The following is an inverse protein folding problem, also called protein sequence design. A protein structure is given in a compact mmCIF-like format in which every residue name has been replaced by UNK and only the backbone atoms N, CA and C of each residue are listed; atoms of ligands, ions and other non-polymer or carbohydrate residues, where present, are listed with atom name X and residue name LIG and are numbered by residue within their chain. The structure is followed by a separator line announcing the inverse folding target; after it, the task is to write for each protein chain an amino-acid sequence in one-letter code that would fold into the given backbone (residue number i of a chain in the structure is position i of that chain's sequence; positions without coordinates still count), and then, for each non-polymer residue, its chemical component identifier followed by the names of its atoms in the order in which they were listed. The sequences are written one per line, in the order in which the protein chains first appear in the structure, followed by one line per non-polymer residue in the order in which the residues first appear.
data_IF_929622574510
#
_entry.id   IF_929622574510
#
_cell.length_a   1.000
_cell.length_b   1.000
_cell.length_c   1.000
_cell.angle_alpha   90.00
_cell.angle_beta   90.00
_cell.angle_gamma   90.00
#
_symmetry.space_group_name_H-M   'P 1'
#
loop_
_entity.id
_entity.type
_entity.pdbx_description
1 polymer ?
#
# COMPACT_ATOMS: atom_id res chain seq x y z
N UNK A 1 -4.69 -14.95 1.83
CA UNK A 1 -4.72 -16.28 0.96
C UNK A 1 -5.60 -15.38 0.03
N UNK A 2 -5.20 -15.95 -1.31
CA UNK A 2 -6.22 -15.38 -2.28
C UNK A 2 -7.40 -16.25 -2.30
N UNK A 3 -8.77 -14.92 -2.74
CA UNK A 3 -9.85 -15.71 -2.79
C UNK A 3 -10.07 -16.92 -3.22
N UNK A 4 -10.84 -17.85 -2.82
CA UNK A 4 -10.98 -19.12 -3.35
C UNK A 4 -12.11 -18.76 -5.09
N UNK A 5 -11.55 -18.82 -5.57
CA UNK A 5 -12.69 -18.42 -7.08
C UNK A 5 -13.61 -19.43 -7.08
N UNK A 6 -13.47 -20.53 -6.73
CA UNK A 6 -15.12 -21.50 -7.24
C UNK A 6 -15.60 -21.81 -5.74
N UNK A 7 -15.43 -20.93 -4.36
CA UNK A 7 -16.46 -20.44 -3.49
C UNK A 7 -17.31 -19.69 -3.82
N UNK A 8 -16.96 -18.55 -4.60
CA UNK A 8 -17.26 -17.36 -4.95
C UNK A 8 -18.25 -17.31 -5.60
N UNK A 9 -17.36 -17.62 -7.05
CA UNK A 9 -18.26 -17.60 -8.45
C UNK A 9 -19.83 -17.99 -7.92
N UNK A 10 -20.18 -19.13 -7.29
CA UNK A 10 -21.73 -18.93 -7.73
C UNK A 10 -22.97 -18.46 -6.72
N UNK A 11 -21.93 -17.58 -6.36
CA UNK A 11 -22.45 -16.31 -5.79
C UNK A 11 -22.35 -14.92 -6.20
N UNK A 12 -22.19 -14.96 -7.82
CA UNK A 12 -21.81 -14.16 -8.66
C UNK A 12 -20.55 -12.71 -7.92
N UNK A 13 -19.61 -13.28 -7.53
CA UNK A 13 -17.98 -12.28 -7.26
C UNK A 13 -17.25 -12.91 -8.62
N UNK A 14 -16.86 -11.91 -8.92
CA UNK A 14 -15.95 -11.57 -9.82
C UNK A 14 -14.22 -11.35 -9.56
N UNK A 15 -13.40 -11.68 -9.94
CA UNK A 15 -12.30 -10.70 -9.74
C UNK A 15 -12.08 -9.43 -10.41
N UNK A 16 -11.65 -7.96 -9.58
CA UNK A 16 -12.20 -6.68 -10.06
C UNK A 16 -10.99 -6.06 -9.76
N UNK A 17 -10.21 -6.46 -8.69
CA UNK A 17 -8.60 -5.79 -9.08
C UNK A 17 -7.21 -7.20 -9.05
N UNK A 18 -6.46 -6.43 -9.20
CA UNK A 18 -5.43 -7.17 -9.04
C UNK A 18 -4.41 -6.92 -8.22
N UNK A 19 -3.90 -7.72 -7.41
CA UNK A 19 -2.70 -7.68 -5.86
C UNK A 19 -1.75 -7.68 -6.53
N UNK A 20 -0.71 -6.54 -6.36
CA UNK A 20 0.93 -6.35 -6.54
C UNK A 20 1.41 -6.83 -5.02
N UNK A 21 1.92 -7.71 -5.03
CA UNK A 21 3.01 -8.38 -4.60
C UNK A 21 4.62 -8.50 -4.54
N UNK A 22 5.66 -8.16 -4.16
CA UNK A 22 7.03 -8.25 -4.38
C UNK A 22 7.70 -8.52 -2.96
N UNK A 23 8.31 -9.99 -3.52
CA UNK A 23 9.06 -10.27 -2.24
C UNK A 23 10.35 -10.03 -2.60
N UNK A 24 11.09 -9.05 -1.73
CA UNK A 24 12.62 -9.01 -1.71
C UNK A 24 13.40 -9.55 -0.57
N UNK A 25 14.19 -10.42 -0.75
CA UNK A 25 15.46 -10.94 -0.27
C UNK A 25 16.06 -10.06 1.00
N UNK A 26 16.65 -9.92 2.40
CA UNK A 26 17.21 -9.25 2.62
C UNK A 26 18.31 -9.61 1.84
N UNK A 27 19.09 -8.18 2.09
CA UNK A 27 20.64 -7.66 1.98
C UNK A 27 21.29 -8.87 2.27
N UNK A 28 22.01 -9.93 1.67
CA UNK A 28 23.04 -10.76 2.11
C UNK A 28 24.90 -9.63 2.20
N UNK A 29 25.23 -9.75 3.45
CA UNK A 29 26.32 -9.25 3.42
C UNK A 29 27.31 -8.76 2.33
N UNK A 30 27.24 -9.94 1.27
CA UNK A 30 28.25 -9.43 -0.13
C UNK A 30 27.45 -8.52 -0.81
N UNK A 31 26.12 -7.66 -0.61
CA UNK A 31 25.96 -6.83 -1.24
C UNK A 31 26.22 -5.40 -0.99
N UNK A 32 27.76 -5.28 -0.74
CA UNK A 32 28.33 -3.84 -0.12
C UNK A 32 27.61 -2.40 -0.73
N UNK A 33 27.09 -2.85 -1.99
CA UNK A 33 26.75 -1.36 -2.42
C UNK A 33 25.46 -0.50 -1.50
N UNK A 34 25.99 -0.33 -0.32
CA UNK A 34 25.15 0.57 0.02
C UNK A 34 24.90 1.91 -0.78
N UNK A 35 24.24 2.16 -1.11
CA UNK A 35 23.87 3.64 -2.07
C UNK A 35 24.30 4.83 -0.55
N UNK A 36 24.74 5.70 -0.69
CA UNK A 36 24.99 6.50 0.36
C UNK A 36 23.35 6.45 0.75
N UNK A 37 23.35 6.39 2.29
CA UNK A 37 22.88 6.47 3.22
C UNK A 37 22.62 7.86 3.03
N UNK A 38 21.54 8.85 2.64
CA UNK A 38 21.37 10.16 2.96
C UNK A 38 21.51 10.07 4.11
N UNK A 39 22.44 11.31 4.27
CA UNK A 39 22.90 11.86 6.04
C UNK A 39 21.84 11.97 7.06
N UNK A 40 21.11 12.50 6.48
CA UNK A 40 19.02 12.95 6.78
C UNK A 40 18.45 12.05 6.79
N UNK A 41 18.32 11.01 6.13
CA UNK A 41 16.82 10.00 5.92
C UNK A 41 16.79 9.35 7.22
N UNK A 42 15.48 9.35 7.54
CA UNK A 42 14.78 8.46 8.91
C UNK A 42 13.30 7.85 8.72
N UNK A 43 13.54 6.80 8.95
CA UNK A 43 12.18 6.35 9.10
C UNK A 43 11.43 5.87 10.85
N UNK A 44 10.53 6.55 10.84
CA UNK A 44 9.98 6.43 12.67
C UNK A 44 8.47 6.28 12.45
N UNK A 45 8.16 5.91 13.76
CA UNK A 45 6.05 5.57 13.66
C UNK A 45 5.57 7.07 13.69
N UNK A 46 4.53 6.80 12.99
CA UNK A 46 3.99 8.30 12.20
C UNK A 46 3.00 8.68 13.52
N UNK A 47 3.68 10.07 14.41
CA UNK A 47 2.90 10.31 15.75
C UNK A 47 1.40 10.91 14.87
N UNK A 48 0.33 10.99 15.70
CA UNK A 48 -0.90 10.92 15.23
C UNK A 48 -1.21 12.42 15.22
N UNK A 49 -0.58 13.18 15.55
CA UNK A 49 -0.46 14.70 15.43
C UNK A 49 -0.27 15.69 13.61
N UNK A 50 0.48 14.15 13.33
CA UNK A 50 1.22 14.55 12.20
C UNK A 50 -0.23 14.03 11.06
N UNK A 51 -1.14 13.48 11.37
CA UNK A 51 -2.21 12.89 10.47
C UNK A 51 -2.79 13.59 9.51
N UNK A 52 -2.90 14.72 9.72
CA UNK A 52 -3.40 15.67 8.62
C UNK A 52 -2.16 16.14 7.65
N UNK A 53 -1.01 15.89 7.97
CA UNK A 53 0.22 16.33 6.65
C UNK A 53 0.23 15.10 6.17
N UNK A 54 0.00 13.65 6.38
CA UNK A 54 0.31 12.24 5.91
C UNK A 54 -1.21 12.02 5.30
N UNK A 55 -2.07 12.70 5.20
CA UNK A 55 -3.76 12.77 4.51
C UNK A 55 -3.57 13.99 3.30
N UNK A 56 -2.45 14.94 3.01
CA UNK A 56 -2.19 15.75 2.41
C UNK A 56 -1.50 15.18 1.24
N UNK A 57 -0.25 14.35 2.29
CA UNK A 57 1.21 13.75 1.40
C UNK A 57 0.47 12.96 0.65
N UNK A 58 -0.83 11.90 1.07
CA UNK A 58 -1.51 10.62 -0.03
C UNK A 58 -2.10 10.91 -0.83
N UNK A 59 -2.80 11.84 -0.72
CA UNK A 59 -3.59 12.87 -1.56
C UNK A 59 -3.27 12.87 -3.27
N UNK A 60 -1.92 13.54 -3.39
CA UNK A 60 -1.28 13.32 -4.70
C UNK A 60 -1.12 11.66 -5.13
N UNK A 61 -0.89 10.86 -4.58
CA UNK A 61 -1.31 9.48 -4.98
C UNK A 61 -2.51 8.69 -5.70
N UNK A 62 -3.39 9.45 -4.99
CA UNK A 62 -4.75 8.80 -5.06
C UNK A 62 -5.57 9.28 -6.33
N UNK A 63 -5.52 11.00 -6.76
CA UNK A 63 -5.49 11.21 -7.97
C UNK A 63 -6.10 10.88 -9.24
N UNK A 64 -4.94 9.57 -9.55
CA UNK A 64 -4.99 9.23 -10.77
C UNK A 64 -5.96 8.18 -10.86
N UNK A 65 -6.35 7.34 -9.58
CA UNK A 65 -7.59 6.58 -9.50
C UNK A 65 -8.86 7.26 -10.22
N UNK A 66 -9.80 6.31 -10.38
CA UNK A 66 -11.37 7.05 -10.28
C UNK A 66 -11.97 6.59 -9.09
N UNK A 67 -11.50 5.56 -8.24
CA UNK A 67 -12.02 4.95 -7.83
C UNK A 67 -11.37 4.71 -6.12
N UNK A 68 -11.18 5.73 -5.24
CA UNK A 68 -10.19 5.34 -3.79
C UNK A 68 -10.52 5.42 -2.37
N UNK A 69 -10.60 4.77 -1.29
CA UNK A 69 -10.07 5.09 -0.35
C UNK A 69 -9.82 6.73 0.01
N UNK A 70 -10.54 7.63 0.40
CA UNK A 70 -10.21 8.99 1.07
C UNK A 70 -9.14 8.48 2.56
N UNK A 71 -7.57 8.93 2.67
CA UNK A 71 -6.84 8.58 3.60
C UNK A 71 -6.90 9.46 4.68
N UNK A 72 -7.93 9.68 5.23
CA UNK A 72 -8.45 10.63 6.26
C UNK A 72 -7.77 10.66 7.58
N UNK A 73 -7.92 11.00 8.53
CA UNK A 73 -7.47 10.29 9.52
C UNK A 73 -7.94 9.09 10.83
N UNK A 74 -9.82 8.99 10.44
CA UNK A 74 -10.18 8.02 10.51
C UNK A 74 -9.65 6.66 10.04
N UNK A 75 -9.11 6.86 8.31
CA UNK A 75 -8.42 5.61 8.01
C UNK A 75 -7.26 5.55 8.19
N UNK A 76 -6.51 6.39 8.52
CA UNK A 76 -4.70 6.35 9.19
C UNK A 76 -4.79 5.90 10.71
N UNK A 77 -5.76 5.81 11.29
CA UNK A 77 -6.04 5.35 12.62
C UNK A 77 -6.49 3.66 12.82
N UNK A 78 -7.01 3.45 11.62
CA UNK A 78 -7.58 2.03 11.56
C UNK A 78 -6.13 1.66 11.11
N UNK A 79 -5.82 2.34 10.14
CA UNK A 79 -4.40 1.48 9.64
C UNK A 79 -3.44 1.40 10.53
N UNK A 80 -3.17 2.68 11.11
CA UNK A 80 -2.24 2.13 12.57
C UNK A 80 -2.93 0.76 13.77
N UNK A 81 -3.54 1.27 13.82
CA UNK A 81 -4.58 -0.05 14.88
C UNK A 81 -4.45 -1.79 14.17
N UNK A 82 -4.48 -1.75 12.73
CA UNK A 82 -4.63 -2.91 11.83
C UNK A 82 -2.70 -3.28 12.40
N UNK A 83 -1.98 -2.71 11.89
CA UNK A 83 -0.58 -2.80 11.70
C UNK A 83 0.03 -3.27 13.38
N UNK A 84 -0.66 -2.16 14.70
CA UNK A 84 -0.42 -3.25 15.83
C UNK A 84 -0.89 -4.34 15.90
N UNK A 85 -1.75 -4.70 15.52
CA UNK A 85 -2.40 -6.19 15.46
C UNK A 85 -1.24 -7.05 15.72
N UNK A 86 -0.55 -7.04 14.39
CA UNK A 86 0.36 -7.94 13.84
C UNK A 86 1.87 -7.49 14.41
N UNK A 87 1.98 -6.78 15.33
CA UNK A 87 3.47 -5.80 16.05
C UNK A 87 3.86 -4.55 15.16
N UNK A 88 3.15 -4.29 14.30
CA UNK A 88 4.33 -3.26 13.41
C UNK A 88 3.38 -1.92 13.65
N UNK A 89 4.00 -1.04 12.74
CA UNK A 89 3.07 0.24 13.07
C UNK A 89 3.34 1.51 11.86
N UNK A 90 2.47 2.51 11.94
CA UNK A 90 2.09 2.97 10.50
C UNK A 90 2.81 3.81 10.51
N UNK A 91 4.59 4.22 9.58
CA UNK A 91 5.25 4.46 9.61
C UNK A 91 5.35 5.58 8.75
N UNK A 92 6.39 6.69 8.71
CA UNK A 92 6.86 7.57 7.84
C UNK A 92 8.15 7.85 7.43
N UNK A 93 8.76 8.19 6.36
CA UNK A 93 9.95 8.53 5.92
C UNK A 93 10.04 9.80 5.62
N UNK A 94 11.17 10.58 6.44
CA UNK A 94 11.66 11.81 6.11
C UNK A 94 13.02 11.70 5.31
N UNK A 95 13.24 12.61 4.25
CA UNK A 95 14.51 13.07 3.93
C UNK A 95 14.68 14.77 4.47
N UNK A 96 15.60 14.86 5.59
CA UNK A 96 15.33 16.01 6.31
C UNK A 96 14.28 16.63 7.05
N UNK A 97 13.71 17.62 6.87
CA UNK A 97 12.47 18.04 7.14
C UNK A 97 11.37 17.66 6.24
N UNK A 98 11.51 17.10 5.50
CA UNK A 98 10.54 17.03 4.12
C UNK A 98 9.91 15.53 4.81
N UNK A 99 8.85 14.97 4.45
CA UNK A 99 8.03 13.99 4.49
C UNK A 99 7.80 13.64 2.99
N UNK A 100 8.69 12.44 2.70
CA UNK A 100 8.83 11.84 1.82
C UNK A 100 8.10 10.63 1.44
N UNK A 101 8.08 9.94 2.24
CA UNK A 101 7.24 8.52 2.30
C UNK A 101 6.45 8.10 3.69
N UNK A 102 5.45 7.47 3.24
CA UNK A 102 4.70 6.98 4.27
C UNK A 102 4.12 4.86 4.09
N UNK A 103 4.24 4.26 4.76
CA UNK A 103 4.10 2.95 4.91
C UNK A 103 3.38 2.50 6.29
N UNK A 104 2.88 1.07 5.84
CA UNK A 104 2.61 0.21 6.95
C UNK A 104 3.32 -1.39 7.14
N UNK A 105 3.61 -1.16 8.19
CA UNK A 105 4.30 -2.24 8.52
C UNK A 105 3.71 -3.74 9.44
N UNK A 106 3.93 -4.64 9.11
CA UNK A 106 3.30 -5.65 10.16
C UNK A 106 4.42 -7.09 10.28
N UNK A 107 4.73 -7.88 11.39
CA UNK A 107 5.92 -8.79 11.89
C UNK A 107 5.12 -10.40 12.00
N UNK A 108 5.71 -11.39 11.10
CA UNK A 108 5.48 -12.62 11.26
C UNK A 108 6.51 -13.37 11.50
N UNK A 109 6.91 -13.52 12.53
CA UNK A 109 8.24 -14.50 12.62
C UNK A 109 9.19 -14.03 12.36
N UNK A 110 10.25 -14.16 11.24
CA UNK A 110 11.28 -13.86 10.47
C UNK A 110 10.59 -12.71 8.89
N UNK A 111 9.56 -12.92 8.88
CA UNK A 111 9.50 -11.95 7.71
C UNK A 111 8.47 -10.41 8.15
N UNK A 112 8.86 -9.36 7.28
CA UNK A 112 8.09 -8.06 7.83
C UNK A 112 7.41 -7.86 6.27
N UNK A 113 5.65 -7.37 6.40
CA UNK A 113 4.50 -7.11 5.14
C UNK A 113 5.43 -5.55 5.50
N UNK A 114 5.05 -5.25 4.39
CA UNK A 114 5.38 -3.28 4.06
C UNK A 114 4.00 -3.57 2.98
N UNK A 115 2.88 -2.90 3.64
CA UNK A 115 1.98 -2.64 2.87
C UNK A 115 1.01 -0.83 3.00
N UNK A 116 0.67 -0.95 1.94
CA UNK A 116 0.64 0.29 1.55
C UNK A 116 1.50 1.64 1.74
N UNK A 117 2.67 1.20 0.77
CA UNK A 117 3.86 2.20 0.64
C UNK A 117 4.50 3.21 -0.49
N UNK A 118 4.10 4.32 0.18
CA UNK A 118 3.98 5.10 -1.07
C UNK A 118 4.84 6.73 -0.59
N UNK A 119 5.55 6.52 -1.58
CA UNK A 119 6.65 7.67 -1.61
C UNK A 119 6.83 8.37 -3.07
N UNK A 120 7.38 9.90 -2.64
CA UNK A 120 7.93 10.72 -3.57
C UNK A 120 9.30 10.37 -3.73
N UNK A 121 10.14 9.50 -3.67
CA UNK A 121 11.44 9.31 -3.49
C UNK A 121 11.65 7.84 -3.62
N UNK A 122 10.78 6.69 -4.05
CA UNK A 122 10.53 5.57 -4.19
C UNK A 122 11.60 4.50 -3.94
N UNK A 123 12.79 4.94 -4.49
CA UNK A 123 13.90 4.07 -4.32
C UNK A 123 15.22 4.37 -3.15
N UNK A 124 15.11 5.24 -3.31
CA UNK A 124 15.64 6.04 -1.56
C UNK A 124 14.95 5.14 -0.29
N UNK A 125 13.34 5.37 -0.18
CA UNK A 125 12.31 4.78 0.67
C UNK A 125 12.79 3.28 0.44
N UNK A 126 12.99 2.81 -0.45
CA UNK A 126 13.20 0.95 -0.36
C UNK A 126 14.98 0.93 0.18
N UNK A 127 15.60 1.48 -0.12
CA UNK A 127 16.65 1.75 0.15
C UNK A 127 16.77 1.36 1.82
N UNK A 128 15.99 2.66 2.41
CA UNK A 128 16.34 2.46 3.92
C UNK A 128 15.27 1.34 4.52
N UNK A 129 14.33 0.71 3.51
CA UNK A 129 13.71 -0.18 4.45
C UNK A 129 14.47 -1.87 4.19
N UNK A 130 15.37 -1.82 3.09
CA UNK A 130 15.86 -3.22 3.09
C UNK A 130 16.99 -2.67 4.00
N UNK A 131 17.95 -1.38 4.73
CA UNK A 131 18.80 -1.34 5.57
C UNK A 131 17.97 -1.77 6.80
N UNK A 132 17.02 -1.33 7.18
CA UNK A 132 15.96 -1.27 8.44
C UNK A 132 15.90 -2.76 8.87
N UNK A 133 15.53 -3.56 7.57
CA UNK A 133 15.02 -4.86 8.13
C UNK A 133 15.91 -5.79 7.34
N UNK A 134 17.42 -5.59 7.00
CA UNK A 134 18.50 -6.16 6.76
C UNK A 134 18.56 -8.50 7.08
N UNK A 135 17.97 -8.14 8.36
CA UNK A 135 17.63 -9.38 8.18
C UNK A 135 16.27 -10.49 8.47
N UNK A 136 15.16 -9.99 7.53
CA UNK A 136 13.89 -10.11 7.24
C UNK A 136 13.78 -10.42 5.95
N UNK A 137 12.71 -11.01 5.63
CA UNK A 137 12.57 -11.22 4.23
C UNK A 137 11.32 -10.43 4.18
N UNK A 138 11.39 -9.49 3.19
CA UNK A 138 10.41 -8.15 3.01
C UNK A 138 9.42 -8.46 2.05
N UNK A 139 7.99 -8.33 2.29
CA UNK A 139 7.19 -8.44 1.32
C UNK A 139 6.72 -7.34 1.29
N UNK A 140 6.66 -6.40 -0.03
CA UNK A 140 6.54 -5.02 -0.47
C UNK A 140 4.98 -5.12 -1.04
N UNK A 141 3.85 -5.11 -0.63
CA UNK A 141 2.20 -4.71 -1.13
C UNK A 141 1.73 -3.55 -1.10
N UNK A 142 0.94 -3.33 -2.33
CA UNK A 142 0.58 -1.89 -2.61
C UNK A 142 1.27 -0.79 -2.79
N UNK A 143 1.65 0.39 -3.50
CA UNK A 143 1.95 1.66 -3.29
C UNK A 143 2.55 1.71 -4.76
N UNK A 144 4.04 1.99 -4.50
CA UNK A 144 4.68 2.81 -5.83
C UNK A 144 5.84 2.68 -5.42
N UNK A 145 6.45 1.65 -4.51
CA UNK A 145 7.88 1.11 -4.32
C UNK A 145 8.40 0.36 -5.45
N UNK A 146 7.07 -0.95 -5.88
CA UNK A 146 7.52 -1.93 -6.60
C UNK A 146 7.14 -1.98 -7.81
N UNK A 147 7.63 -3.23 -8.78
CA UNK A 147 6.44 -3.19 -9.61
C UNK A 147 6.03 -4.63 -9.15
N UNK A 148 5.40 -5.39 -8.46
CA UNK A 148 5.31 -6.61 -8.36
C UNK A 148 4.51 -7.46 -9.45
N UNK A 149 4.60 -8.66 -9.47
CA UNK A 149 3.46 -9.80 -10.06
C UNK A 149 2.33 -9.10 -9.61
N UNK A 150 1.39 -8.86 -10.76
CA UNK A 150 -0.16 -8.72 -10.50
C UNK A 150 -0.72 -10.41 -10.18
N UNK A 151 -1.11 -10.56 -9.21
CA UNK A 151 -2.15 -11.69 -9.06
C UNK A 151 -3.56 -11.07 -8.64
N UNK A 152 -4.35 -12.10 -9.35
CA UNK A 152 -6.05 -11.30 -9.37
C UNK A 152 -6.23 -11.68 -7.63
N UNK A 153 -6.72 -10.87 -6.79
CA UNK A 153 -6.92 -11.56 -5.34
C UNK A 153 -8.30 -10.88 -4.73
N UNK A 154 -8.69 -9.60 -5.39
CA UNK A 154 -9.72 -8.88 -4.80
C UNK A 154 -11.17 -9.35 -5.62
N UNK A 155 -11.93 -9.91 -5.14
CA UNK A 155 -13.39 -10.09 -5.56
C UNK A 155 -14.27 -9.34 -5.08
N UNK A 156 -15.04 -8.69 -6.15
CA UNK A 156 -16.47 -7.99 -5.50
C UNK A 156 -17.71 -8.58 -6.64
N UNK A 157 -19.02 -8.11 -5.63
CA UNK A 157 -19.99 -8.14 -6.91
C UNK A 157 -20.92 -6.97 -6.53
N UNK A 158 -21.55 -6.63 -7.61
CA UNK A 158 -22.07 -5.70 -7.90
C UNK A 158 -23.42 -5.66 -7.44
N UNK A 159 -24.52 -5.31 -6.27
CA UNK A 159 -25.80 -5.84 -5.76
C UNK A 159 -26.83 -4.70 -6.06
N UNK A 160 -26.33 -3.94 -6.22
CA UNK A 160 -27.06 -2.52 -6.93
C UNK A 160 -26.46 -1.79 -8.42
N UNK A 161 -27.06 -2.18 -9.36
CA UNK A 161 -26.33 -1.59 -10.91
C UNK A 161 -26.65 -0.20 -10.64
N UNK A 162 -28.00 0.45 -10.76
CA UNK A 162 -27.93 2.01 -10.66
C UNK A 162 -27.43 2.61 -9.69
N UNK A 163 -27.22 2.14 -8.40
CA UNK A 163 -26.44 2.75 -7.51
C UNK A 163 -24.91 3.03 -7.90
N UNK A 164 -24.61 2.02 -8.18
CA UNK A 164 -23.30 1.78 -9.15
C UNK A 164 -22.87 3.14 -10.59
N UNK A 165 -23.99 2.74 -11.16
CA UNK A 165 -24.23 3.41 -11.98
C UNK A 165 -23.86 5.23 -11.89
N UNK A 166 -24.34 5.28 -10.97
CA UNK A 166 -24.91 7.15 -10.99
C UNK A 166 -23.31 7.44 -9.79
N UNK A 167 -23.09 6.86 -9.32
CA UNK A 167 -21.40 6.56 -8.95
C UNK A 167 -20.29 6.83 -9.99
N UNK A 168 -20.46 6.56 -10.79
CA UNK A 168 -19.57 6.73 -11.92
C UNK A 168 -19.82 7.50 -13.16
N UNK A 169 -20.86 7.75 -13.28
CA UNK A 169 -21.53 8.99 -13.79
C UNK A 169 -21.50 10.54 -13.49
N UNK A 170 -21.26 10.26 -12.21
CA UNK A 170 -20.78 11.69 -11.67
C UNK A 170 -19.35 11.88 -11.89
N UNK A 171 -18.04 11.39 -12.52
CA UNK A 171 -16.96 11.32 -12.37
C UNK A 171 -16.74 11.52 -13.70
N UNK A 172 -16.93 10.66 -15.06
CA UNK A 172 -16.53 10.96 -16.16
C UNK A 172 -17.66 10.51 -17.30
N UNK A 173 -17.93 11.02 -18.70
CA UNK A 173 -18.21 10.87 -19.67
C UNK A 173 -17.96 9.26 -19.93
N UNK A 174 -17.98 8.41 -19.75
CA UNK A 174 -17.71 6.93 -20.16
C UNK A 174 -19.04 6.06 -20.14
N UNK A 175 -18.71 4.86 -21.43
CA UNK A 175 -20.12 3.93 -21.39
C UNK A 175 -19.23 2.95 -21.07
N UNK A 176 -19.79 1.87 -20.40
CA UNK A 176 -19.72 0.69 -20.05
C UNK A 176 -20.45 -0.06 -20.20
N UNK A 177 -20.31 -1.52 -20.91
CA UNK A 177 -20.76 -2.37 -21.39
C UNK A 177 -21.27 -3.51 -20.28
N UNK A 178 -22.39 -3.99 -19.46
CA UNK A 178 -22.53 -5.10 -19.07
C UNK A 178 -22.85 -6.44 -20.07
N UNK A 179 -21.78 -7.30 -19.94
CA UNK A 179 -22.10 -8.40 -20.21
C UNK A 179 -22.12 -9.19 -19.43
N UNK A 180 -24.08 -9.61 -20.08
CA UNK A 180 -24.70 -10.60 -19.09
C UNK A 180 -24.52 -11.98 -19.79
#
# INVERSE_FOLDING_TARGET
MPANKAYYEPFQFTFVMDWEETMIHSMNDSDKIIPAIQQDARIVTAPEEEYDRITIFLEQFMQPYQIYTIPDKQYLRRLSKESQSGEGNLMVYYEGEQLTGVFAESFEDDEVYIRWAYSTQPENMLNEIKYRYKNKKIYITEGNLTKGEKIPKIMARITDLTAWGEILHGKSDFTFRILV
#
